data_IF_516452649296
#
_entry.id   IF_516452649296
#
_cell.length_a   1.000
_cell.length_b   1.000
_cell.length_c   1.000
_cell.angle_alpha   90.00
_cell.angle_beta   90.00
_cell.angle_gamma   90.00
#
_symmetry.space_group_name_H-M   'P 1'
#
loop_
_entity.id
_entity.type
_entity.pdbx_description
1 polymer ?
#
# COMPACT_ATOMS: atom_id res chain seq x y z
N UNK A 1 -34.78 -20.91 -12.29
CA UNK A 1 -33.92 -20.00 -13.19
C UNK A 1 -33.16 -18.75 -13.25
N UNK A 2 -34.34 -17.62 -12.82
CA UNK A 2 -34.18 -16.52 -13.09
C UNK A 2 -33.06 -15.90 -11.76
N UNK A 3 -33.74 -17.22 -10.46
CA UNK A 3 -32.69 -17.12 -9.18
C UNK A 3 -31.26 -17.62 -9.24
N UNK A 4 -30.91 -18.55 -9.97
CA UNK A 4 -29.90 -18.70 -10.45
C UNK A 4 -28.83 -17.75 -11.14
N UNK A 5 -29.66 -17.15 -11.91
CA UNK A 5 -28.49 -16.36 -12.66
C UNK A 5 -28.54 -14.81 -11.59
N UNK A 6 -29.79 -14.42 -10.94
CA UNK A 6 -28.95 -13.28 -10.16
C UNK A 6 -27.79 -14.17 -9.10
N UNK A 7 -27.96 -15.31 -8.31
CA UNK A 7 -26.02 -15.27 -7.61
C UNK A 7 -25.45 -15.50 -8.27
N UNK A 8 -25.62 -15.96 -10.01
CA UNK A 8 -24.73 -15.70 -10.88
C UNK A 8 -23.89 -14.48 -11.13
N UNK A 9 -24.62 -13.34 -11.60
CA UNK A 9 -24.33 -12.71 -12.05
C UNK A 9 -23.74 -11.39 -10.85
N UNK A 10 -24.33 -11.61 -9.06
CA UNK A 10 -23.66 -11.04 -7.82
C UNK A 10 -22.36 -11.66 -7.88
N UNK A 11 -22.27 -12.89 -7.92
CA UNK A 11 -20.93 -13.60 -7.80
C UNK A 11 -20.07 -12.96 -8.77
N UNK A 12 -20.26 -12.73 -10.09
CA UNK A 12 -19.19 -12.27 -10.94
C UNK A 12 -18.91 -10.72 -10.43
N UNK A 13 -19.88 -9.78 -10.39
CA UNK A 13 -19.38 -9.19 -9.63
C UNK A 13 -18.52 -8.52 -8.40
N UNK A 14 -18.91 -10.06 -7.39
CA UNK A 14 -18.28 -9.69 -6.06
C UNK A 14 -16.73 -10.22 -6.40
N UNK A 15 -16.67 -11.19 -7.55
CA UNK A 15 -14.87 -11.98 -7.65
C UNK A 15 -14.33 -10.95 -8.60
N UNK A 16 -14.96 -10.08 -9.62
CA UNK A 16 -14.11 -8.92 -10.13
C UNK A 16 -13.83 -7.70 -8.95
N UNK A 17 -14.65 -7.37 -8.72
CA UNK A 17 -14.25 -6.18 -7.44
C UNK A 17 -13.95 -6.50 -5.94
N UNK A 18 -14.09 -7.47 -5.18
CA UNK A 18 -14.37 -7.38 -3.96
C UNK A 18 -12.80 -8.41 -3.87
N UNK A 19 -12.73 -9.76 -4.54
CA UNK A 19 -11.59 -11.34 -4.36
C UNK A 19 -10.41 -9.96 -5.38
N UNK A 20 -10.87 -9.73 -6.76
CA UNK A 20 -9.06 -9.45 -7.23
C UNK A 20 -8.46 -7.83 -6.09
N UNK A 21 -9.58 -7.43 -5.29
CA UNK A 21 -8.53 -6.07 -4.60
C UNK A 21 -7.86 -7.20 -3.74
N UNK A 22 -8.74 -7.61 -2.95
CA UNK A 22 -8.23 -8.73 -1.72
C UNK A 22 -6.82 -9.38 -1.71
N UNK A 23 -6.76 -10.10 -3.20
CA UNK A 23 -5.37 -10.32 -3.12
C UNK A 23 -4.19 -9.42 -3.64
N UNK A 24 -4.89 -8.06 -4.29
CA UNK A 24 -3.93 -7.66 -5.47
C UNK A 24 -3.03 -6.44 -3.95
N UNK A 25 -4.72 -5.68 -2.78
CA UNK A 25 -3.97 -4.98 -2.04
C UNK A 25 -3.05 -5.07 -1.07
N UNK A 26 -2.90 -6.39 -0.75
CA UNK A 26 -1.46 -6.64 0.28
C UNK A 26 -0.11 -6.76 -0.76
N UNK A 27 -0.36 -6.99 -1.84
CA UNK A 27 1.23 -7.42 -2.60
C UNK A 27 1.57 -5.90 -3.08
N UNK A 28 0.42 -4.69 -3.09
CA UNK A 28 1.10 -3.09 -3.43
C UNK A 28 1.49 -2.48 -1.89
N UNK A 29 1.03 -3.00 -0.70
CA UNK A 29 1.37 -2.17 0.21
C UNK A 29 2.38 -2.83 1.32
N UNK A 30 2.52 -4.16 1.15
CA UNK A 30 3.88 -4.45 1.72
C UNK A 30 5.21 -4.25 0.86
N UNK A 31 6.56 -3.51 1.52
CA UNK A 31 7.39 -2.96 1.59
C UNK A 31 8.56 -4.84 0.87
N UNK A 32 9.22 -4.27 0.06
CA UNK A 32 9.96 -5.60 -1.00
C UNK A 32 10.63 -6.58 0.37
N UNK A 33 11.16 -6.27 1.01
CA UNK A 33 12.06 -6.81 1.92
C UNK A 33 11.19 -7.79 2.95
N UNK A 34 10.27 -7.27 3.56
CA UNK A 34 8.96 -8.28 4.28
C UNK A 34 7.96 -9.06 3.88
N UNK A 35 8.31 -8.92 2.27
CA UNK A 35 7.08 -9.67 1.55
C UNK A 35 6.67 -10.82 1.51
N UNK A 36 7.43 -11.55 1.75
CA UNK A 36 7.09 -13.05 1.75
C UNK A 36 6.35 -13.49 2.72
N UNK A 37 7.35 -12.67 3.99
CA UNK A 37 6.54 -13.58 5.18
C UNK A 37 5.39 -13.11 5.62
N UNK A 38 5.11 -11.66 4.91
CA UNK A 38 3.79 -11.04 5.28
C UNK A 38 2.54 -11.31 4.50
N UNK A 39 3.07 -12.49 3.14
CA UNK A 39 2.18 -13.38 2.72
C UNK A 39 1.58 -14.89 3.20
N UNK A 40 3.08 -15.23 3.31
CA UNK A 40 2.68 -16.63 4.48
C UNK A 40 1.69 -15.59 5.24
N UNK A 41 1.69 -15.40 5.90
CA UNK A 41 0.40 -14.45 7.23
C UNK A 41 -0.59 -14.05 6.36
N UNK A 42 -0.86 -13.51 5.58
CA UNK A 42 -1.95 -12.84 5.20
C UNK A 42 -2.42 -14.34 4.41
N UNK A 43 -2.02 -15.22 3.52
CA UNK A 43 -2.48 -16.29 3.34
C UNK A 43 -3.31 -17.31 4.67
N UNK A 44 -2.41 -17.46 5.54
CA UNK A 44 -2.73 -18.41 6.38
C UNK A 44 -3.52 -17.66 6.98
N UNK A 45 -3.71 -16.15 7.89
CA UNK A 45 -4.74 -15.79 8.64
C UNK A 45 -6.11 -15.78 7.40
N UNK A 46 -6.16 -15.61 5.99
CA UNK A 46 -7.46 -15.81 4.97
C UNK A 46 -7.81 -17.05 5.19
N UNK A 47 -7.22 -18.32 5.20
CA UNK A 47 -7.44 -19.75 5.35
C UNK A 47 -8.34 -19.87 6.81
N UNK A 48 -7.45 -19.05 8.02
CA UNK A 48 -7.73 -19.81 9.18
C UNK A 48 -9.45 -19.31 9.12
N UNK A 49 -9.99 -17.93 8.82
CA UNK A 49 -10.89 -17.40 9.03
C UNK A 49 -11.93 -18.18 7.86
N UNK A 50 -10.96 -18.44 6.76
CA UNK A 50 -12.34 -19.02 5.90
C UNK A 50 -12.95 -20.65 6.91
N UNK A 51 -12.14 -21.91 7.50
CA UNK A 51 -12.34 -21.97 8.62
C UNK A 51 -12.95 -22.04 9.96
N UNK A 52 -12.63 -20.52 10.36
CA UNK A 52 -13.46 -20.02 11.61
C UNK A 52 -14.89 -19.82 11.30
N UNK A 53 -15.18 -19.54 9.91
CA UNK A 53 -16.85 -19.24 9.58
C UNK A 53 -17.35 -20.39 9.23
N UNK A 54 -16.73 -21.56 8.16
CA UNK A 54 -17.59 -23.12 8.09
C UNK A 54 -18.01 -23.89 9.35
N UNK A 55 -16.84 -23.56 10.35
CA UNK A 55 -17.42 -24.58 11.34
C UNK A 55 -18.05 -23.49 12.47
N UNK A 56 -18.50 -22.10 12.57
CA UNK A 56 -19.08 -21.04 13.26
C UNK A 56 -20.61 -21.44 12.39
N UNK A 57 -20.99 -21.01 10.95
CA UNK A 57 -21.81 -21.30 10.41
C UNK A 57 -23.14 -22.14 10.89
N UNK A 58 -22.94 -23.13 11.06
CA UNK A 58 -23.55 -24.41 11.38
C UNK A 58 -24.14 -24.73 12.71
N UNK A 59 -23.09 -23.89 13.47
CA UNK A 59 -23.98 -23.82 15.38
C UNK A 59 -24.88 -22.96 15.62
N UNK A 60 -24.28 -21.62 14.42
CA UNK A 60 -25.11 -20.03 14.38
C UNK A 60 -26.39 -20.54 13.75
N UNK A 61 -26.58 -21.17 12.74
CA UNK A 61 -27.37 -21.60 12.34
C UNK A 61 -28.80 -22.27 13.13
N UNK A 62 -28.05 -23.30 13.59
CA UNK A 62 -28.55 -24.46 14.52
C UNK A 62 -29.30 -23.51 16.19
N UNK A 63 -28.61 -22.29 16.22
CA UNK A 63 -28.98 -21.82 17.56
C UNK A 63 -29.80 -20.35 17.46
N UNK A 64 -29.83 -19.65 15.99
CA UNK A 64 -30.26 -18.21 15.99
C UNK A 64 -31.12 -18.17 14.76
N UNK A 65 -31.49 -19.27 14.11
CA UNK A 65 -32.00 -19.55 12.67
C UNK A 65 -31.55 -18.63 11.91
N UNK A 66 -32.55 -17.73 10.84
CA UNK A 66 -32.25 -16.38 10.21
C UNK A 66 -31.75 -15.05 10.43
N UNK A 67 -31.44 -15.19 12.11
CA UNK A 67 -30.98 -13.58 12.25
C UNK A 67 -29.19 -14.14 12.23
N UNK A 68 -28.77 -15.37 12.15
CA UNK A 68 -27.03 -15.28 11.38
C UNK A 68 -26.93 -13.73 10.44
N UNK A 69 -28.00 -13.58 9.51
CA UNK A 69 -28.15 -13.28 8.58
C UNK A 69 -27.52 -11.67 8.69
N UNK A 70 -28.18 -11.10 10.32
CA UNK A 70 -28.05 -10.32 10.80
C UNK A 70 -26.28 -9.98 11.19
N UNK A 71 -25.93 -11.61 11.55
CA UNK A 71 -24.42 -10.72 12.59
C UNK A 71 -23.50 -11.12 11.55
N UNK A 72 -23.80 -11.24 10.45
CA UNK A 72 -23.00 -10.76 8.99
C UNK A 72 -23.34 -9.56 8.23
N UNK A 73 -24.22 -8.97 8.26
CA UNK A 73 -24.89 -7.59 7.73
C UNK A 73 -23.88 -6.62 8.71
N UNK A 74 -24.19 -6.67 10.20
CA UNK A 74 -23.21 -5.69 11.29
C UNK A 74 -21.48 -5.67 10.78
N UNK A 75 -21.31 -7.12 10.34
CA UNK A 75 -19.95 -7.64 10.26
C UNK A 75 -19.29 -6.24 9.09
N UNK A 76 -20.24 -6.97 8.08
CA UNK A 76 -20.19 -6.32 6.83
C UNK A 76 -19.90 -4.88 6.82
N UNK A 77 -21.04 -4.31 7.75
CA UNK A 77 -21.35 -2.82 7.77
C UNK A 77 -20.14 -2.29 8.73
N UNK A 78 -19.18 -2.89 9.33
CA UNK A 78 -17.85 -2.36 10.34
C UNK A 78 -17.00 -2.49 8.66
N UNK A 79 -16.82 -3.82 8.60
CA UNK A 79 -15.83 -3.63 7.10
C UNK A 79 -15.92 -2.01 6.36
N UNK A 80 -16.87 -1.76 6.16
CA UNK A 80 -16.81 -0.18 5.58
C UNK A 80 -15.97 0.74 5.98
N UNK A 81 -15.94 1.27 7.28
CA UNK A 81 -15.57 2.13 8.12
C UNK A 81 -13.78 1.64 8.42
N UNK A 82 -13.86 0.71 8.86
CA UNK A 82 -12.25 0.38 8.95
C UNK A 82 -11.86 0.38 7.40
N UNK A 83 -11.79 0.01 6.32
CA UNK A 83 -11.31 0.12 5.14
C UNK A 83 -11.00 1.59 4.56
N UNK A 84 -12.11 2.62 5.12
CA UNK A 84 -12.18 3.99 4.64
C UNK A 84 -10.96 4.52 5.85
N UNK A 85 -10.69 4.09 7.22
CA UNK A 85 -10.19 4.83 7.66
C UNK A 85 -8.05 4.01 7.62
N UNK A 86 -8.50 3.20 7.67
CA UNK A 86 -6.88 2.62 7.66
C UNK A 86 -6.20 2.04 6.33
N UNK A 87 -6.88 1.75 5.52
CA UNK A 87 -6.48 1.48 3.81
C UNK A 87 -6.45 3.01 3.09
N UNK A 88 -5.00 3.69 2.86
CA UNK A 88 -4.36 4.38 2.27
C UNK A 88 -4.56 4.21 0.46
N UNK A 89 -5.03 5.22 -0.01
CA UNK A 89 -4.72 5.08 -1.33
C UNK A 89 -3.91 4.53 -2.28
N UNK A 90 -3.72 2.83 -2.55
CA UNK A 90 -2.62 2.91 -3.38
C UNK A 90 -2.14 3.13 -4.83
N UNK A 91 -3.24 3.25 -5.60
CA UNK A 91 -3.37 4.00 -6.97
C UNK A 91 -2.37 4.57 -7.30
N UNK A 92 -1.46 4.14 -8.26
CA UNK A 92 -0.49 5.19 -9.08
C UNK A 92 0.34 5.30 -8.04
N UNK A 93 0.99 4.36 -7.37
CA UNK A 93 2.12 4.50 -6.42
C UNK A 93 3.07 3.50 -7.16
N UNK A 94 4.39 3.64 -7.15
CA UNK A 94 4.96 2.86 -6.92
C UNK A 94 5.23 1.70 -5.85
N UNK A 95 6.01 0.78 -5.77
CA UNK A 95 6.22 0.07 -4.28
C UNK A 95 7.17 1.05 -3.75
N UNK A 96 8.28 1.98 -4.05
CA UNK A 96 9.31 2.97 -3.34
C UNK A 96 8.51 3.63 -3.17
N UNK A 97 7.93 4.78 -3.59
CA UNK A 97 6.67 5.70 -2.67
C UNK A 97 6.10 4.62 -1.60
N UNK A 98 5.42 3.87 -1.79
CA UNK A 98 4.67 3.56 -0.48
C UNK A 98 5.52 3.09 0.37
N UNK A 99 6.89 2.48 0.37
CA UNK A 99 8.07 2.31 1.76
C UNK A 99 8.35 3.58 2.31
N UNK A 100 7.93 4.46 1.39
CA UNK A 100 8.92 5.79 2.09
C UNK A 100 7.48 6.51 3.05
N UNK A 101 6.07 6.35 2.20
CA UNK A 101 4.83 6.36 3.03
C UNK A 101 4.97 5.92 4.51
N UNK A 102 5.13 4.77 4.09
CA UNK A 102 5.11 3.80 5.30
C UNK A 102 6.74 4.31 6.88
N UNK A 103 7.51 4.31 6.06
CA UNK A 103 8.62 5.22 6.66
C UNK A 103 8.78 6.16 6.86
N UNK A 104 7.88 7.13 6.83
CA UNK A 104 7.65 8.59 7.35
C UNK A 104 6.40 8.67 8.74
N UNK A 105 5.57 7.40 8.24
CA UNK A 105 3.94 7.21 9.04
C UNK A 105 4.78 7.06 10.43
N UNK A 106 4.18 8.06 11.76
CA UNK A 106 4.57 7.04 12.84
C UNK A 106 3.59 6.64 13.56
N UNK A 107 2.60 6.36 13.02
CA UNK A 107 1.48 5.41 13.62
C UNK A 107 0.22 4.86 12.46
N UNK A 108 -0.34 3.94 12.63
CA UNK A 108 -1.15 3.07 11.74
C UNK A 108 -2.39 3.73 11.03
N UNK A 109 -2.73 4.80 12.01
CA UNK A 109 -3.87 5.52 11.35
C UNK A 109 -3.52 6.98 10.61
N UNK A 110 -1.85 7.43 10.63
CA UNK A 110 -1.59 8.82 9.84
C UNK A 110 -0.60 8.23 8.48
N UNK A 111 -1.07 7.20 8.31
CA UNK A 111 -0.54 6.16 7.15
C UNK A 111 -1.47 6.65 5.84
N UNK A 112 -3.08 7.28 6.16
CA UNK A 112 -4.17 7.29 5.43
C UNK A 112 -3.72 8.86 5.08
N UNK A 113 -3.56 9.80 5.98
CA UNK A 113 -3.12 11.35 5.98
C UNK A 113 -2.46 11.53 5.03
N UNK A 114 -1.05 10.91 5.42
CA UNK A 114 0.34 11.25 4.93
C UNK A 114 0.36 10.62 3.23
N UNK A 115 -0.01 9.39 3.01
CA UNK A 115 -0.47 8.99 1.95
C UNK A 115 -1.81 9.67 0.59
N UNK A 116 -2.44 10.71 1.28
CA UNK A 116 -3.17 12.08 0.59
C UNK A 116 -2.56 13.40 0.50
N UNK A 117 -1.56 13.33 0.96
CA UNK A 117 -0.86 14.70 1.06
C UNK A 117 0.75 14.86 0.41
N UNK A 118 1.73 13.53 0.36
CA UNK A 118 2.46 13.15 -0.77
C UNK A 118 1.77 13.65 -2.24
N UNK A 119 2.96 14.09 -2.74
CA UNK A 119 2.42 14.44 -4.51
C UNK A 119 3.05 12.86 -4.41
N UNK A 120 2.21 12.47 -6.11
CA UNK A 120 2.20 11.32 -6.69
C UNK A 120 3.64 11.62 -7.86
N UNK A 121 4.14 10.36 -7.89
CA UNK A 121 5.13 10.42 -8.76
C UNK A 121 4.39 10.05 -10.46
N UNK A 122 3.65 9.53 -10.34
CA UNK A 122 3.09 8.77 -11.58
C UNK A 122 0.74 10.01 -11.94
N UNK A 123 1.13 9.87 -12.53
CA UNK A 123 -0.15 10.39 -13.14
C UNK A 123 -1.14 9.42 -13.99
N UNK A 124 -2.75 9.87 -14.08
CA UNK A 124 -3.44 8.57 -14.71
C UNK A 124 -3.16 7.97 -15.91
N UNK A 125 -2.75 8.18 -16.38
CA UNK A 125 -2.36 8.39 -17.62
C UNK A 125 -0.80 7.15 -17.91
N UNK A 126 0.11 6.94 -16.83
CA UNK A 126 1.13 6.60 -16.58
C UNK A 126 2.39 7.72 -17.32
N UNK A 127 1.88 8.83 -16.97
CA UNK A 127 2.99 9.98 -17.25
C UNK A 127 3.60 10.46 -15.97
N UNK A 128 4.93 10.33 -16.43
CA UNK A 128 5.83 10.81 -14.86
C UNK A 128 5.63 12.40 -14.72
N UNK A 129 5.13 12.88 -13.69
CA UNK A 129 4.84 14.08 -13.39
C UNK A 129 5.75 14.78 -12.39
N UNK A 130 7.08 13.81 -12.33
CA UNK A 130 8.52 14.05 -11.44
C UNK A 130 9.35 13.42 -12.01
N UNK A 131 10.30 14.12 -12.57
CA UNK A 131 11.38 13.36 -13.20
C UNK A 131 12.46 12.79 -11.88
N UNK A 132 12.33 11.54 -11.81
CA UNK A 132 13.63 11.08 -10.71
C UNK A 132 14.76 11.71 -10.49
N UNK A 133 15.35 12.43 -11.22
CA UNK A 133 16.62 12.86 -11.36
C UNK A 133 16.23 14.70 -10.58
N UNK A 134 15.20 15.11 -10.28
CA UNK A 134 14.81 16.35 -9.84
C UNK A 134 14.55 16.11 -8.37
N UNK A 135 13.75 14.94 -7.79
CA UNK A 135 13.39 14.73 -6.70
C UNK A 135 14.57 15.10 -6.00
N UNK A 136 13.87 15.22 -4.32
CA UNK A 136 15.07 15.97 -3.38
C UNK A 136 15.93 15.10 -2.91
N UNK A 137 14.99 13.39 -3.02
CA UNK A 137 16.49 12.34 -3.00
C UNK A 137 17.37 12.31 -3.79
N UNK A 138 17.43 12.17 -4.72
CA UNK A 138 18.13 11.94 -5.75
C UNK A 138 19.32 13.16 -5.34
N UNK A 139 19.14 14.39 -5.37
CA UNK A 139 19.60 15.35 -4.86
C UNK A 139 20.44 14.71 -3.67
N UNK A 140 20.04 14.54 -2.98
CA UNK A 140 20.51 13.94 -1.29
C UNK A 140 21.56 12.85 -1.13
N UNK A 141 20.94 11.58 -2.57
CA UNK A 141 21.54 10.52 -2.57
C UNK A 141 23.02 10.91 -3.21
N UNK A 142 22.76 11.51 -4.32
CA UNK A 142 23.97 12.12 -4.70
C UNK A 142 25.04 13.19 -4.21
N UNK A 143 24.27 13.46 -3.37
CA UNK A 143 25.20 14.62 -2.51
C UNK A 143 25.51 13.44 -1.03
N UNK A 144 25.02 12.61 -0.47
CA UNK A 144 25.71 11.85 0.09
C UNK A 144 26.77 10.88 -0.56
N UNK A 145 26.61 10.58 -1.83
CA UNK A 145 27.53 10.05 -2.77
C UNK A 145 29.14 10.68 -3.14
N UNK A 146 28.53 11.77 -3.47
CA UNK A 146 29.36 12.84 -3.48
C UNK A 146 30.29 13.17 -2.01
N UNK A 147 29.77 13.35 -0.95
CA UNK A 147 30.20 13.48 0.18
C UNK A 147 31.28 11.81 0.37
N UNK A 148 31.05 10.74 0.64
CA UNK A 148 31.03 9.56 0.14
C UNK A 148 32.35 9.56 -0.68
N UNK A 149 32.75 9.96 -1.51
CA UNK A 149 33.33 10.04 -2.53
C UNK A 149 34.69 10.94 -2.81
N UNK A 150 34.32 11.88 -1.60
CA UNK A 150 35.57 13.37 -0.57
C UNK A 150 35.54 14.29 -1.66
N UNK A 151 35.02 13.80 -2.92
CA UNK A 151 34.57 14.94 -4.11
C UNK A 151 34.15 16.45 -3.74
N UNK A 152 33.28 16.98 -2.68
CA UNK A 152 32.87 18.07 -2.05
C UNK A 152 34.02 18.84 -1.86
N UNK A 153 35.04 18.57 -1.56
CA UNK A 153 36.18 19.08 -0.62
C UNK A 153 36.93 19.81 -2.14
N UNK A 154 37.07 18.87 -3.02
CA UNK A 154 38.19 19.47 -3.90
C UNK A 154 37.75 20.27 -4.57
N UNK A 155 35.65 20.69 -4.96
CA UNK A 155 35.35 21.82 -5.40
C UNK A 155 36.22 23.04 -4.93
N UNK A 156 35.63 23.00 -3.51
CA UNK A 156 36.02 23.80 -2.73
C UNK A 156 37.52 24.44 -2.86
N UNK A 157 38.85 23.29 -2.63
CA UNK A 157 39.69 23.19 -3.19
C UNK A 157 40.31 24.00 -4.56
N UNK A 158 39.85 24.07 -5.50
CA UNK A 158 40.11 23.92 -7.33
C UNK A 158 39.63 25.77 -6.75
N UNK A 159 38.39 25.70 -6.27
CA UNK A 159 37.76 27.56 -6.20
C UNK A 159 38.72 28.00 -5.58
N UNK A 160 39.34 27.38 -4.47
CA UNK A 160 40.73 28.51 -4.05
C UNK A 160 41.76 28.44 -4.16
N UNK A 161 41.95 28.00 -4.87
CA UNK A 161 43.35 27.13 -5.57
C UNK A 161 43.71 28.00 -7.41
N UNK A 162 42.53 28.06 -7.42
CA UNK A 162 42.42 29.06 -9.15
C UNK A 162 42.84 30.61 -9.36
N UNK A 163 43.02 31.22 -7.45
CA UNK A 163 43.30 32.40 -7.56
C UNK A 163 44.71 33.15 -7.08
N UNK A 164 45.61 31.98 -7.56
CA UNK A 164 47.02 32.54 -7.05
C UNK A 164 47.70 32.25 -7.96
N UNK A 165 47.39 31.95 -9.18
CA UNK A 165 48.37 31.70 -10.30
C UNK A 165 47.78 32.95 -11.92
N UNK A 166 47.68 34.00 -11.13
CA UNK A 166 47.52 35.32 -11.98
C UNK A 166 48.19 36.32 -12.02
N UNK A 167 49.66 36.08 -10.79
CA UNK A 167 50.93 37.26 -10.38
C UNK A 167 51.88 37.54 -11.79
#
# INVERSE_FOLDING_TARGET
>A
MCASLNIQHFNSFFAVGWLGMTWLYPAEIVPLAIRAPANALSTSANWAFNFMVVMITPVAFNSIGYKTYIIFAVINAFIVPVVYFFYPETAYRSLEEMDQIFHKSKSCFDVVGIARNEPRMYGKHGEQLIDYKETAEHRENATKALRARGIGAEKELYSQGGDVESG
#
